data_IF_385710197023
#
_entry.id   IF_385710197023
#
_cell.length_a   1.000
_cell.length_b   1.000
_cell.length_c   1.000
_cell.angle_alpha   90.00
_cell.angle_beta   90.00
_cell.angle_gamma   90.00
#
_symmetry.space_group_name_H-M   'P 1'
#
loop_
_entity.id
_entity.type
_entity.pdbx_description
1 polymer ?
#
# COMPACT_ATOMS: atom_id res chain seq x y z
N UNK A 1 5.61 13.79 -31.70
CA UNK A 1 6.55 14.32 -30.75
C UNK A 1 5.66 13.29 -29.38
N UNK A 2 6.78 12.30 -28.96
CA UNK A 2 5.86 11.74 -27.77
C UNK A 2 5.81 12.40 -26.48
N UNK A 3 4.64 12.47 -25.85
CA UNK A 3 4.61 13.08 -25.00
C UNK A 3 5.91 13.31 -23.05
N UNK A 4 6.79 12.04 -23.68
CA UNK A 4 8.40 11.98 -23.22
C UNK A 4 9.22 13.14 -23.48
N UNK A 5 9.02 13.43 -24.92
CA UNK A 5 10.18 14.58 -25.88
C UNK A 5 9.31 16.10 -24.93
N UNK A 6 8.29 16.01 -24.77
CA UNK A 6 8.15 17.75 -24.29
C UNK A 6 8.87 17.13 -23.14
N UNK A 7 8.97 16.17 -21.94
CA UNK A 7 8.78 16.52 -20.34
C UNK A 7 10.90 16.08 -19.93
N UNK A 8 11.11 15.37 -21.88
CA UNK A 8 12.70 15.40 -21.01
C UNK A 8 13.25 16.75 -20.07
N UNK A 9 13.45 17.75 -20.95
CA UNK A 9 13.80 18.97 -20.06
C UNK A 9 13.87 19.39 -18.92
N UNK A 10 12.44 19.07 -18.40
CA UNK A 10 12.15 18.68 -16.89
C UNK A 10 12.45 18.21 -16.18
N UNK A 11 12.26 16.63 -16.63
CA UNK A 11 13.18 15.37 -15.80
C UNK A 11 14.30 15.80 -15.95
N UNK A 12 15.39 16.31 -16.39
CA UNK A 12 16.25 16.53 -16.25
C UNK A 12 16.85 17.29 -14.73
N UNK A 13 15.99 18.44 -14.53
CA UNK A 13 16.76 19.29 -13.80
C UNK A 13 16.13 18.76 -12.35
N UNK A 14 15.17 17.44 -12.01
CA UNK A 14 14.85 16.87 -11.12
C UNK A 14 16.49 16.43 -10.34
N UNK A 15 16.34 16.90 -9.09
CA UNK A 15 17.28 16.21 -8.15
C UNK A 15 17.25 14.43 -8.15
N UNK A 16 18.43 13.50 -8.69
CA UNK A 16 18.24 12.10 -8.23
C UNK A 16 19.49 11.72 -7.59
N UNK A 17 19.26 10.96 -6.60
CA UNK A 17 19.62 10.24 -5.58
C UNK A 17 20.68 9.74 -6.54
N UNK A 18 21.93 9.32 -6.33
CA UNK A 18 22.83 9.08 -6.81
C UNK A 18 23.35 7.39 -6.78
N UNK A 19 23.30 6.57 -7.14
CA UNK A 19 23.69 5.08 -7.06
C UNK A 19 24.93 5.05 -6.47
N UNK A 20 25.42 4.47 -5.10
CA UNK A 20 26.49 3.94 -4.89
C UNK A 20 27.55 3.28 -5.49
N UNK A 21 28.66 3.85 -5.33
CA UNK A 21 29.60 3.53 -6.31
C UNK A 21 29.96 1.94 -6.06
N UNK A 22 29.90 1.51 -5.02
CA UNK A 22 30.17 0.37 -4.19
C UNK A 22 28.72 -0.22 -3.78
N UNK A 23 28.67 -1.10 -3.68
CA UNK A 23 27.58 -2.23 -3.22
C UNK A 23 27.69 -2.15 -1.66
N UNK A 24 27.30 -1.32 -0.80
CA UNK A 24 27.15 -1.46 0.21
C UNK A 24 26.53 -3.21 0.99
N UNK A 25 27.57 -2.94 2.49
CA UNK A 25 27.30 -4.19 2.83
C UNK A 25 25.58 -4.72 3.80
N UNK A 26 25.14 -5.75 4.33
CA UNK A 26 24.17 -5.71 4.55
C UNK A 26 23.97 -4.49 6.22
N UNK A 27 24.96 -4.55 6.95
CA UNK A 27 24.70 -4.01 7.97
C UNK A 27 24.63 -2.02 7.32
N UNK A 28 24.94 -1.69 6.45
CA UNK A 28 24.83 -0.59 5.79
C UNK A 28 23.62 -0.32 5.45
N UNK A 29 23.21 -1.61 4.33
CA UNK A 29 22.21 -1.22 4.02
C UNK A 29 20.79 -1.08 5.09
N UNK A 30 20.66 -2.10 5.62
CA UNK A 30 20.34 -1.98 6.94
C UNK A 30 20.17 -0.75 7.59
N UNK A 31 20.93 -0.13 7.99
CA UNK A 31 21.42 1.17 8.48
C UNK A 31 20.53 2.27 7.58
N UNK A 32 20.70 2.35 6.73
CA UNK A 32 19.61 3.45 5.54
C UNK A 32 18.58 2.96 5.57
N UNK A 33 18.45 1.68 5.82
CA UNK A 33 16.58 1.30 5.93
C UNK A 33 15.99 1.75 7.09
N UNK A 34 16.53 1.63 8.40
CA UNK A 34 16.17 2.37 9.91
C UNK A 34 16.28 3.88 9.89
N UNK A 35 17.12 4.39 9.03
CA UNK A 35 17.64 5.87 9.00
C UNK A 35 16.11 6.32 8.31
N UNK A 36 15.82 5.40 7.30
CA UNK A 36 14.57 6.28 6.49
C UNK A 36 13.17 6.16 7.22
N UNK A 37 13.19 4.60 8.08
CA UNK A 37 12.15 4.67 8.78
C UNK A 37 11.98 6.06 9.90
N UNK A 38 13.15 5.78 10.74
CA UNK A 38 13.47 6.94 11.65
C UNK A 38 12.94 8.22 11.08
N UNK A 39 13.31 8.67 10.25
CA UNK A 39 13.20 10.15 9.33
C UNK A 39 11.20 10.27 9.50
N UNK A 40 10.63 8.98 8.38
CA UNK A 40 9.44 8.74 8.41
C UNK A 40 8.95 8.78 9.73
N UNK A 41 8.78 7.94 10.74
CA UNK A 41 8.24 8.40 12.40
C UNK A 41 8.05 10.02 12.63
N UNK A 42 9.60 10.42 12.72
CA UNK A 42 9.79 11.68 12.77
C UNK A 42 8.89 12.62 12.20
N UNK A 43 8.63 12.32 11.06
CA UNK A 43 8.06 13.43 10.14
C UNK A 43 6.37 13.41 10.23
N UNK A 44 6.02 12.49 10.81
CA UNK A 44 5.01 11.33 10.93
C UNK A 44 4.91 12.31 12.56
N UNK A 45 5.46 12.99 13.78
CA UNK A 45 5.38 13.36 14.27
C UNK A 45 4.98 15.30 14.70
N UNK A 46 5.10 15.87 13.64
CA UNK A 46 5.59 17.41 13.13
C UNK A 46 4.64 17.49 12.64
N UNK A 47 3.63 18.34 13.54
CA UNK A 47 2.47 19.28 12.96
C UNK A 47 2.66 20.69 12.31
N UNK A 48 1.95 20.74 10.76
CA UNK A 48 2.33 22.04 9.83
C UNK A 48 1.99 23.27 10.72
N UNK A 49 3.07 24.48 10.76
CA UNK A 49 2.68 25.32 11.30
C UNK A 49 1.80 26.30 10.39
N UNK A 50 0.57 26.78 11.54
CA UNK A 50 -0.68 27.40 10.68
C UNK A 50 -2.21 26.11 11.15
N UNK A 51 -2.18 24.94 11.52
CA UNK A 51 -2.82 24.18 11.74
C UNK A 51 -3.21 24.29 13.15
N UNK A 52 -4.41 24.11 13.64
CA UNK A 52 -4.76 23.67 15.43
C UNK A 52 -4.85 22.58 15.29
N UNK A 53 -4.04 21.87 16.17
CA UNK A 53 -4.15 20.73 16.69
C UNK A 53 -5.24 20.07 16.99
N UNK A 54 -6.04 20.75 18.05
CA UNK A 54 -7.59 20.38 19.26
C UNK A 54 -9.05 20.41 18.00
N UNK A 55 -8.89 21.21 16.61
CA UNK A 55 -9.55 21.36 15.77
C UNK A 55 -9.69 20.06 15.30
N UNK A 56 -8.34 19.09 14.63
CA UNK A 56 -8.57 18.08 14.10
C UNK A 56 -9.47 17.14 14.59
N UNK A 57 -10.37 17.00 13.66
CA UNK A 57 -11.53 15.40 14.12
C UNK A 57 -10.71 14.61 13.77
N UNK A 58 -10.59 13.40 14.51
CA UNK A 58 -10.16 12.12 14.01
C UNK A 58 -10.85 11.24 13.20
N UNK A 59 -11.14 12.11 11.78
CA UNK A 59 -12.27 11.32 10.99
C UNK A 59 -11.93 10.56 9.75
N UNK A 60 -10.41 10.32 9.76
CA UNK A 60 -10.14 8.99 9.03
C UNK A 60 -8.84 8.26 9.14
N UNK A 61 -9.04 7.80 10.74
CA UNK A 61 -7.99 7.04 10.81
C UNK A 61 -7.21 5.88 9.85
N UNK A 62 -8.44 5.67 8.81
CA UNK A 62 -8.45 4.69 7.92
C UNK A 62 -7.10 4.93 6.56
N UNK A 63 -7.34 6.20 6.41
CA UNK A 63 -6.72 6.87 5.13
C UNK A 63 -5.24 6.31 5.98
N UNK A 64 -4.98 7.08 6.75
CA UNK A 64 -3.76 7.03 7.52
C UNK A 64 -3.09 6.10 7.48
N UNK A 65 -3.69 4.50 7.60
CA UNK A 65 -3.07 3.22 7.82
C UNK A 65 -2.79 2.94 6.42
N UNK A 66 -3.46 3.17 5.33
CA UNK A 66 -3.06 2.53 4.51
C UNK A 66 -1.87 3.43 3.23
N UNK A 67 -1.74 5.23 3.59
CA UNK A 67 -0.96 5.84 3.00
C UNK A 67 0.16 6.09 3.78
N UNK A 68 0.21 5.34 4.96
CA UNK A 68 1.30 5.61 6.34
C UNK A 68 1.40 7.02 6.36
N UNK A 69 0.24 7.20 6.16
CA UNK A 69 0.02 9.08 7.00
C UNK A 69 -0.24 9.21 8.27
N UNK A 70 -0.10 10.33 8.63
CA UNK A 70 -0.91 10.92 9.75
C UNK A 70 -1.93 11.98 9.60
N UNK A 71 -3.12 12.01 9.98
CA UNK A 71 -3.91 13.28 10.24
C UNK A 71 -3.09 14.83 10.57
N UNK A 72 -2.81 15.75 9.75
CA UNK A 72 -2.31 16.43 10.83
C UNK A 72 -1.13 16.68 10.68
N UNK A 73 -0.16 16.13 10.18
CA UNK A 73 1.38 16.03 10.55
C UNK A 73 1.90 16.58 8.75
N UNK A 74 3.00 16.80 8.97
CA UNK A 74 4.02 17.00 7.49
C UNK A 74 3.58 15.80 6.43
N UNK A 75 2.89 14.27 7.09
CA UNK A 75 2.88 13.51 6.15
C UNK A 75 1.64 13.13 5.98
N UNK A 76 0.68 13.93 6.05
CA UNK A 76 -0.55 13.81 5.82
C UNK A 76 -1.24 13.66 4.49
N UNK A 77 -0.46 13.98 3.66
CA UNK A 77 -0.87 12.70 1.99
C UNK A 77 0.03 11.66 2.10
N UNK A 78 0.52 11.39 2.91
CA UNK A 78 1.64 10.29 3.00
C UNK A 78 2.31 9.95 1.62
N UNK A 79 2.21 8.53 1.68
CA UNK A 79 2.59 8.49 0.45
C UNK A 79 1.86 8.03 -1.08
N UNK A 80 0.52 8.97 -0.99
CA UNK A 80 -0.60 8.52 -1.70
C UNK A 80 -0.33 8.90 -3.00
N UNK A 81 0.23 10.27 -3.35
CA UNK A 81 0.57 11.07 -4.52
C UNK A 81 1.59 9.73 -5.48
N UNK A 82 2.53 9.80 -4.19
CA UNK A 82 3.54 8.37 -5.21
C UNK A 82 2.93 7.33 -5.82
N UNK A 83 2.38 6.56 -4.86
CA UNK A 83 1.28 5.58 -5.49
C UNK A 83 0.02 5.67 -6.71
N UNK A 84 0.06 6.84 -6.35
CA UNK A 84 -1.22 7.22 -7.71
C UNK A 84 -0.41 7.29 -8.87
N UNK A 85 0.73 7.92 -8.77
CA UNK A 85 1.63 8.15 -9.87
C UNK A 85 2.00 7.12 -10.42
N UNK A 86 2.31 6.00 -9.64
CA UNK A 86 2.94 4.64 -10.02
C UNK A 86 1.71 3.80 -10.70
N UNK A 87 0.57 3.99 -10.36
CA UNK A 87 -0.81 3.05 -10.68
C UNK A 87 -1.41 4.16 -12.36
N UNK A 88 -1.10 5.03 -12.33
CA UNK A 88 -1.95 6.66 -13.44
C UNK A 88 -0.93 5.77 -14.66
N UNK A 89 0.45 5.72 -14.65
CA UNK A 89 1.34 5.44 -15.28
C UNK A 89 1.55 3.71 -15.79
N UNK A 90 1.50 2.68 -14.97
CA UNK A 90 1.45 1.29 -15.15
C UNK A 90 0.09 1.58 -16.41
N UNK A 91 -0.87 1.85 -15.26
CA UNK A 91 -2.39 1.95 -16.05
C UNK A 91 -2.26 2.27 -17.71
N UNK A 92 -1.53 3.26 -18.10
CA UNK A 92 -1.29 3.74 -18.92
C UNK A 92 -0.46 2.99 -20.22
N UNK A 93 0.19 2.74 -19.64
CA UNK A 93 1.32 1.88 -20.32
C UNK A 93 0.86 0.61 -20.59
N UNK A 94 -0.20 -0.10 -19.40
CA UNK A 94 -0.54 -1.57 -19.72
C UNK A 94 -1.74 -1.17 -20.55
N UNK A 95 -2.61 -0.71 -21.03
CA UNK A 95 -3.67 0.08 -21.51
C UNK A 95 -2.69 0.20 -22.83
N UNK A 96 -1.60 0.02 -23.53
CA UNK A 96 -0.99 0.40 -24.45
C UNK A 96 -1.38 2.08 -25.10
N UNK A 97 -2.10 2.79 -24.20
CA UNK A 97 -2.24 4.15 -24.36
C UNK A 97 -0.57 4.79 -24.66
N UNK A 98 0.42 4.27 -23.82
CA UNK A 98 2.17 5.11 -23.89
C UNK A 98 2.54 3.39 -24.37
N UNK A 99 3.03 3.25 -25.49
CA UNK A 99 3.85 2.27 -26.40
C UNK A 99 5.38 2.70 -25.21
N UNK A 100 5.90 2.56 -24.42
CA UNK A 100 6.95 2.33 -23.77
C UNK A 100 7.48 0.89 -23.69
N UNK A 101 8.22 0.38 -24.62
CA UNK A 101 9.11 -1.16 -24.17
C UNK A 101 9.98 -0.39 -22.99
N UNK A 102 9.05 -1.18 -21.73
CA UNK A 102 10.61 -1.39 -20.36
C UNK A 102 12.07 -1.90 -20.45
N UNK A 103 11.57 -3.22 -21.48
CA UNK A 103 12.98 -4.43 -21.61
C UNK A 103 14.16 -3.05 -22.00
N UNK A 104 14.02 -1.74 -22.40
CA UNK A 104 14.90 -1.05 -23.23
C UNK A 104 15.57 0.11 -21.61
N UNK A 105 16.59 0.09 -21.10
CA UNK A 105 17.10 0.94 -19.99
C UNK A 105 17.06 1.95 -20.39
N UNK A 106 16.92 3.00 -21.41
CA UNK A 106 16.32 4.54 -22.03
C UNK A 106 15.25 4.61 -21.17
N UNK A 107 14.08 3.32 -21.72
CA UNK A 107 12.67 3.85 -21.68
C UNK A 107 12.44 3.57 -20.29
N UNK A 108 12.56 2.76 -19.65
CA UNK A 108 12.71 2.77 -17.71
C UNK A 108 13.61 3.82 -17.15
N UNK A 109 14.10 4.16 -17.68
CA UNK A 109 14.83 5.58 -16.96
C UNK A 109 13.41 6.95 -17.28
N UNK A 110 12.83 6.75 -18.66
CA UNK A 110 11.77 7.77 -19.18
C UNK A 110 10.52 7.56 -18.32
N UNK A 111 10.13 6.69 -18.15
CA UNK A 111 9.50 6.30 -17.04
C UNK A 111 9.29 6.23 -15.38
N UNK A 112 10.41 6.42 -14.93
CA UNK A 112 11.07 6.72 -13.97
C UNK A 112 10.99 8.42 -13.79
N UNK A 113 11.03 8.91 -14.41
CA UNK A 113 11.21 10.44 -14.57
C UNK A 113 9.88 10.79 -14.99
N UNK A 114 9.21 10.55 -15.41
CA UNK A 114 7.76 10.88 -15.93
C UNK A 114 7.01 10.44 -14.18
N UNK A 115 7.30 9.29 -13.70
CA UNK A 115 6.91 9.04 -12.42
C UNK A 115 6.69 10.07 -11.55
N UNK A 116 7.94 10.25 -11.34
CA UNK A 116 8.44 10.94 -10.52
C UNK A 116 8.03 12.57 -10.59
N UNK A 117 7.74 13.12 -12.01
CA UNK A 117 7.36 14.37 -12.02
C UNK A 117 5.91 14.38 -11.71
N UNK A 118 5.25 13.62 -11.98
CA UNK A 118 3.88 12.97 -12.27
C UNK A 118 3.30 12.75 -10.67
N UNK A 119 4.25 12.36 -9.62
CA UNK A 119 4.02 12.05 -8.23
C UNK A 119 4.34 13.80 -7.03
N UNK A 120 5.59 14.58 -7.94
CA UNK A 120 5.54 15.95 -7.31
C UNK A 120 4.20 16.31 -7.51
N UNK A 121 3.83 16.75 -9.24
CA UNK A 121 2.52 17.37 -9.38
C UNK A 121 1.32 17.04 -8.38
N UNK A 122 1.03 15.56 -8.74
CA UNK A 122 -0.18 14.66 -7.42
C UNK A 122 0.49 15.63 -6.14
N UNK A 123 1.50 15.34 -5.28
CA UNK A 123 1.51 16.31 -4.05
C UNK A 123 0.92 17.30 -4.00
N UNK A 124 1.28 18.41 -4.64
CA UNK A 124 0.89 19.18 -4.59
C UNK A 124 -0.80 19.71 -5.29
N UNK A 125 -1.41 18.82 -5.90
CA UNK A 125 -2.99 18.66 -5.82
C UNK A 125 -3.38 17.91 -4.50
N UNK A 126 -2.84 16.97 -4.07
CA UNK A 126 -3.98 16.54 -2.93
C UNK A 126 -3.44 17.39 -2.05
N UNK A 127 -2.60 17.94 -1.41
CA UNK A 127 -1.91 18.70 -0.73
C UNK A 127 -2.83 20.59 -0.21
N UNK A 128 -3.42 20.43 -1.77
CA UNK A 128 -4.49 20.96 -2.24
C UNK A 128 -6.15 20.93 -1.75
N UNK A 129 -6.15 19.80 -2.18
CA UNK A 129 -6.86 19.04 -1.81
C UNK A 129 -7.94 18.95 -0.50
N UNK A 130 -6.52 18.68 0.60
CA UNK A 130 -6.62 18.57 1.61
C UNK A 130 -7.38 19.82 2.38
N UNK A 131 -6.55 21.14 2.17
CA UNK A 131 -5.96 21.96 3.30
C UNK A 131 -7.71 22.76 2.63
N UNK A 132 -7.74 23.03 1.13
CA UNK A 132 -9.06 23.41 1.08
C UNK A 132 -10.41 22.93 1.16
N UNK A 133 -10.45 21.96 1.45
CA UNK A 133 -11.63 20.98 1.53
C UNK A 133 -12.36 20.94 2.82
N UNK A 134 -11.12 22.13 3.80
CA UNK A 134 -11.52 21.79 5.17
C UNK A 134 -11.04 20.74 5.57
N UNK A 135 -10.74 19.80 5.42
CA UNK A 135 -9.93 18.35 5.76
C UNK A 135 -9.05 18.74 7.20
N UNK A 136 -8.03 19.76 6.83
CA UNK A 136 -6.95 20.50 7.81
C UNK A 136 -7.58 21.76 7.97
N UNK A 137 -7.82 22.12 9.07
CA UNK A 137 -8.71 23.44 9.68
C UNK A 137 -7.06 24.61 9.87
N UNK A 138 -6.72 24.71 8.34
CA UNK A 138 -5.55 25.78 8.63
C UNK A 138 -6.24 27.00 8.38
N UNK A 139 -6.04 28.04 9.66
CA UNK A 139 -6.55 29.00 9.67
C UNK A 139 -8.03 29.29 11.00
N UNK A 140 -8.45 28.52 11.41
CA UNK A 140 -10.40 28.48 11.73
C UNK A 140 -9.97 29.27 13.49
N UNK A 141 -8.83 28.99 14.18
CA UNK A 141 -8.70 29.83 15.54
C UNK A 141 -7.60 31.56 15.23
N UNK A 142 -6.98 31.25 14.38
CA UNK A 142 -6.02 32.37 14.37
C UNK A 142 -5.04 32.75 12.88
N UNK A 143 -5.75 33.26 11.69
CA UNK A 143 -4.93 32.87 10.69
C UNK A 143 -3.27 33.74 10.54
N UNK A 144 -2.33 32.79 10.30
CA UNK A 144 -1.13 33.01 10.39
C UNK A 144 -0.45 34.79 9.97
N UNK A 145 -0.92 34.67 8.59
CA UNK A 145 -1.09 35.92 7.83
C UNK A 145 -2.54 37.06 7.78
N UNK A 146 -2.81 37.07 8.75
CA UNK A 146 -4.15 37.70 8.85
C UNK A 146 -5.16 37.50 7.50
N UNK A 147 -5.12 36.40 6.52
CA UNK A 147 -5.95 35.80 5.60
C UNK A 147 -5.69 34.59 5.67
N UNK A 148 -7.20 34.13 5.76
CA UNK A 148 -7.19 32.38 5.75
C UNK A 148 -6.65 31.22 4.43
N UNK A 149 -6.80 31.77 2.96
CA UNK A 149 -6.14 31.65 1.90
C UNK A 149 -4.61 31.61 1.74
N UNK A 150 -4.34 32.90 2.95
CA UNK A 150 -2.55 32.18 2.81
C UNK A 150 -2.08 31.60 3.57
N UNK A 151 -2.81 31.08 4.70
CA UNK A 151 -2.33 30.00 5.48
C UNK A 151 -2.74 28.72 5.22
N UNK A 152 -3.63 28.95 4.10
CA UNK A 152 -3.81 27.80 3.47
C UNK A 152 -3.13 26.81 2.36
N UNK A 153 -2.74 27.80 1.83
CA UNK A 153 -1.25 27.72 0.72
C UNK A 153 0.01 27.63 1.36
N UNK A 154 0.14 28.33 2.91
CA UNK A 154 1.53 27.90 3.08
C UNK A 154 1.46 26.65 3.79
N UNK A 155 0.63 26.05 4.18
CA UNK A 155 -0.32 24.62 4.82
C UNK A 155 0.00 23.49 3.87
N UNK A 156 -0.40 24.39 2.37
CA UNK A 156 -0.18 23.33 1.25
C UNK A 156 1.38 23.27 0.85
N UNK A 157 1.87 24.12 0.28
CA UNK A 157 3.33 24.09 0.39
C UNK A 157 4.22 23.03 1.62
N UNK A 158 3.42 23.15 3.06
CA UNK A 158 4.52 22.29 3.67
C UNK A 158 4.21 20.96 3.80
N UNK A 159 2.42 20.48 3.23
CA UNK A 159 2.45 18.97 2.71
C UNK A 159 2.79 18.53 1.49
N UNK A 160 2.99 19.37 0.63
CA UNK A 160 3.69 19.15 -0.52
C UNK A 160 5.03 18.91 -0.33
N UNK A 161 5.69 19.57 0.50
CA UNK A 161 6.86 19.60 0.72
C UNK A 161 7.35 17.94 1.94
N UNK A 162 6.52 17.32 2.41
CA UNK A 162 6.46 16.45 3.47
C UNK A 162 6.26 15.40 2.47
N UNK A 163 5.15 14.94 1.17
CA UNK A 163 5.15 14.09 0.26
C UNK A 163 6.29 13.94 -0.27
N UNK A 164 7.03 15.20 -0.88
CA UNK A 164 8.60 15.27 -1.93
C UNK A 164 9.31 14.80 -1.11
N UNK A 165 9.64 15.15 0.16
CA UNK A 165 10.25 14.13 1.32
C UNK A 165 10.87 13.27 1.30
N UNK A 166 9.30 11.99 1.06
CA UNK A 166 8.87 10.65 1.27
C UNK A 166 9.16 9.89 0.34
N UNK A 167 8.86 11.17 -0.89
CA UNK A 167 9.56 10.40 -2.40
C UNK A 167 10.84 10.11 -2.64
N UNK A 168 12.16 11.01 -2.39
CA UNK A 168 13.20 10.94 -1.83
C UNK A 168 13.82 9.78 -1.04
N UNK A 169 12.66 9.57 -0.05
CA UNK A 169 13.72 9.00 0.79
C UNK A 169 13.20 7.28 0.80
N UNK A 170 12.31 7.02 -0.50
CA UNK A 170 11.86 6.10 -1.21
C UNK A 170 12.97 5.80 -2.25
N UNK A 171 13.57 7.03 -3.07
CA UNK A 171 14.55 6.61 -3.85
C UNK A 171 16.00 5.90 -2.62
N UNK A 172 16.38 6.84 -1.73
CA UNK A 172 17.65 6.23 -1.32
C UNK A 172 17.28 5.02 -0.44
N UNK A 173 16.13 4.62 -0.10
CA UNK A 173 15.70 2.98 0.73
C UNK A 173 16.35 2.08 -1.26
N UNK A 174 15.70 2.14 -2.09
CA UNK A 174 15.78 1.71 -3.19
C UNK A 174 17.39 1.71 -3.83
N UNK A 175 17.91 2.24 -3.76
CA UNK A 175 19.18 2.35 -4.42
C UNK A 175 20.15 2.16 -3.09
N UNK A 176 19.79 2.34 -1.66
CA UNK A 176 21.23 2.29 -0.50
C UNK A 176 20.18 1.36 0.61
N UNK A 177 19.23 0.63 0.24
CA UNK A 177 18.51 0.36 1.27
C UNK A 177 18.13 -1.17 0.84
N UNK A 178 17.45 -1.64 1.74
CA UNK A 178 16.69 -2.67 1.36
C UNK A 178 15.34 -3.13 0.35
N UNK A 179 14.55 -2.92 -0.15
CA UNK A 179 13.69 -3.50 -0.63
C UNK A 179 13.12 -2.08 -1.45
N UNK A 180 11.71 -1.71 -1.49
CA UNK A 180 11.28 -0.25 -1.76
C UNK A 180 11.00 0.38 -0.51
N UNK A 181 10.82 1.67 -0.39
CA UNK A 181 10.47 2.88 0.63
C UNK A 181 9.07 2.89 1.10
N UNK A 182 8.25 2.60 -0.69
CA UNK A 182 7.18 2.60 -0.02
C UNK A 182 6.57 1.72 0.47
N UNK A 183 6.72 0.32 0.11
CA UNK A 183 6.49 -0.70 1.07
C UNK A 183 6.72 -0.59 2.44
N UNK A 184 7.76 -0.41 2.93
CA UNK A 184 8.54 -0.05 3.95
C UNK A 184 7.52 1.02 4.73
N UNK A 185 7.38 1.91 4.47
CA UNK A 185 6.18 3.16 5.03
C UNK A 185 5.32 2.76 5.30
N UNK A 186 4.62 1.66 4.36
CA UNK A 186 3.28 1.06 4.27
C UNK A 186 3.36 0.19 6.13
N UNK A 187 4.54 -0.57 5.96
CA UNK A 187 4.33 -1.79 6.84
C UNK A 187 4.21 -0.89 8.00
N UNK A 188 5.34 0.04 8.17
CA UNK A 188 5.67 0.61 8.91
C UNK A 188 3.99 1.40 9.94
N UNK A 189 3.54 2.01 9.05
CA UNK A 189 2.15 2.81 9.30
C UNK A 189 1.38 1.37 9.93
N UNK A 190 0.84 0.48 9.17
CA UNK A 190 0.00 -0.37 9.61
C UNK A 190 0.76 -1.05 11.01
N UNK A 191 1.45 -1.29 11.16
CA UNK A 191 2.44 -1.60 12.28
C UNK A 191 1.92 -1.56 14.06
N UNK A 192 2.61 0.45 13.51
CA UNK A 192 2.25 1.32 14.39
C UNK A 192 1.03 1.24 14.63
N UNK A 193 -0.20 1.33 13.86
CA UNK A 193 -1.53 1.72 14.38
C UNK A 193 -1.72 0.31 15.13
N UNK A 194 -1.26 -1.07 14.57
CA UNK A 194 -2.01 -2.35 15.46
C UNK A 194 -0.98 -2.26 16.89
N UNK A 195 0.01 -1.33 16.97
CA UNK A 195 0.75 -1.64 18.35
C UNK A 195 -0.06 -0.29 18.84
N UNK A 196 -0.80 0.80 18.47
CA UNK A 196 -0.63 1.88 19.21
C UNK A 196 -2.36 1.30 19.50
N UNK A 197 -3.15 0.51 18.69
CA UNK A 197 -4.59 0.33 18.85
C UNK A 197 -4.69 -0.81 19.75
N UNK A 198 -3.67 -1.75 20.16
CA UNK A 198 -3.47 -2.44 21.19
C UNK A 198 -3.07 -2.43 22.13
N UNK A 199 -1.63 -1.71 22.47
CA UNK A 199 -1.25 -1.15 23.97
C UNK A 199 -1.42 0.34 23.99
N UNK A 200 -2.32 1.28 23.28
CA UNK A 200 -2.70 2.87 24.01
C UNK A 200 -2.96 2.41 25.64
N UNK A 201 -2.35 3.11 26.04
CA UNK A 201 -2.65 2.97 27.83
C UNK A 201 -3.75 4.89 28.31
N UNK A 202 -3.47 5.76 26.73
CA UNK A 202 -4.03 7.21 27.07
C UNK A 202 -5.62 6.66 27.01
N UNK A 203 -6.26 7.48 28.06
CA UNK A 203 -7.85 7.58 28.49
C UNK A 203 -8.33 8.23 27.64
N UNK A 204 -9.27 8.10 27.20
CA UNK A 204 -10.07 8.96 26.64
C UNK A 204 -11.75 9.31 27.04
N UNK A 205 -11.98 10.30 26.40
CA UNK A 205 -12.90 11.46 27.19
C UNK A 205 -14.14 10.72 28.67
N UNK A 206 -14.46 9.74 28.04
CA UNK A 206 -15.48 8.64 29.32
C UNK A 206 -14.36 8.22 30.37
N UNK A 207 -12.81 8.07 30.41
CA UNK A 207 -12.09 7.30 30.97
C UNK A 207 -11.49 6.21 31.17
N UNK A 208 -11.70 5.87 30.03
CA UNK A 208 -11.48 4.67 29.18
C UNK A 208 -10.52 4.42 28.59
N UNK A 209 -9.22 3.57 28.82
CA UNK A 209 -8.07 3.50 27.91
C UNK A 209 -8.64 2.87 26.61
N UNK A 210 -8.03 4.16 25.47
CA UNK A 210 -8.13 3.30 24.14
C UNK A 210 -7.84 2.39 23.84
N UNK A 211 -6.41 1.77 24.25
CA UNK A 211 -6.15 0.05 23.56
C UNK A 211 -6.80 -0.85 23.93
N UNK A 212 -7.18 -1.21 23.10
CA UNK A 212 -8.32 -3.36 23.21
C UNK A 212 -7.44 -3.39 24.32
N UNK A 213 -6.43 -3.90 24.56
CA UNK A 213 -6.28 -4.41 25.84
C UNK A 213 -5.72 -3.78 27.35
N UNK A 214 -5.01 -2.65 27.19
CA UNK A 214 -5.98 -2.17 28.61
C UNK A 214 -7.51 -1.39 29.02
N UNK A 215 -8.16 -1.53 27.72
CA UNK A 215 -10.26 -1.58 27.95
C UNK A 215 -10.07 -2.70 28.63
N UNK A 216 -9.76 -3.53 28.12
CA UNK A 216 -10.43 -5.18 28.34
C UNK A 216 -9.69 -5.28 30.04
N UNK A 217 -9.19 -4.84 29.89
CA UNK A 217 -8.22 -5.05 31.69
C UNK A 217 -8.97 -4.22 32.73
N UNK A 218 -9.39 -2.63 32.22
CA UNK A 218 -10.40 -1.60 32.94
C UNK A 218 -11.72 -2.39 32.55
N UNK A 219 -12.41 -3.17 32.37
CA UNK A 219 -13.58 -3.37 31.97
C UNK A 219 -13.64 -4.74 33.10
N UNK A 220 -12.46 -5.14 32.79
CA UNK A 220 -12.71 -6.80 33.72
C UNK A 220 -12.13 -6.47 35.12
N UNK A 221 -11.60 -5.28 35.82
CA UNK A 221 -11.52 -4.45 36.65
C UNK A 221 -12.81 -4.34 37.19
N UNK A 222 -14.06 -3.36 36.44
CA UNK A 222 -15.20 -3.29 36.49
C UNK A 222 -16.07 -4.12 36.66
N UNK A 223 -15.62 -5.24 36.68
CA UNK A 223 -16.97 -6.61 37.11
C UNK A 223 -17.44 -6.65 35.93
N UNK A 224 -17.32 -6.02 33.99
CA UNK A 224 -18.21 -6.20 33.01
C UNK A 224 -17.16 -6.75 32.02
N UNK A 225 -17.71 -8.37 32.75
CA UNK A 225 -16.85 -9.75 31.76
C UNK A 225 -17.20 -9.86 30.07
N UNK A 226 -18.22 -9.29 30.30
CA UNK A 226 -19.00 -9.53 28.86
C UNK A 226 -18.23 -8.44 27.78
N UNK A 227 -18.06 -7.37 28.37
CA UNK A 227 -17.73 -6.17 27.41
C UNK A 227 -16.08 -6.32 27.35
N UNK A 228 -15.35 -6.58 28.04
CA UNK A 228 -13.65 -7.21 28.34
C UNK A 228 -13.92 -8.06 27.48
N UNK A 229 -14.28 -8.81 27.31
CA UNK A 229 -14.02 -10.31 26.06
C UNK A 229 -14.64 -9.55 24.42
N UNK A 230 -15.77 -8.98 24.48
CA UNK A 230 -15.90 -7.96 23.13
C UNK A 230 -14.79 -7.45 22.97
N UNK A 231 -14.50 -6.71 23.74
CA UNK A 231 -13.01 -5.72 23.67
C UNK A 231 -11.39 -6.31 23.50
N UNK A 232 -11.87 -7.54 23.17
CA UNK A 232 -10.64 -8.53 22.76
C UNK A 232 -10.52 -9.35 21.56
N UNK A 233 -11.98 -9.12 21.08
CA UNK A 233 -12.11 -9.81 19.72
C UNK A 233 -11.46 -9.17 18.38
N UNK A 234 -11.21 -8.11 18.33
CA UNK A 234 -10.19 -7.36 16.95
C UNK A 234 -8.87 -8.07 16.92
N UNK A 235 -8.27 -7.89 18.21
CA UNK A 235 -7.40 -8.36 18.02
C UNK A 235 -6.99 -9.87 17.87
N UNK A 236 -8.26 -10.98 18.73
CA UNK A 236 -8.45 -12.29 17.97
C UNK A 236 -8.44 -12.15 16.38
N UNK A 237 -9.55 -11.66 15.89
CA UNK A 237 -9.57 -12.15 14.73
C UNK A 237 -8.40 -10.71 13.50
N UNK A 238 -7.11 -10.31 14.28
CA UNK A 238 -6.21 -9.67 13.64
C UNK A 238 -4.76 -11.09 13.44
N UNK A 239 -5.17 -11.56 14.55
CA UNK A 239 -4.35 -12.84 14.92
C UNK A 239 -4.73 -14.00 13.88
N UNK A 240 -5.90 -14.21 13.52
CA UNK A 240 -6.30 -15.45 12.57
C UNK A 240 -6.23 -14.88 11.23
N UNK A 241 -6.37 -13.64 11.13
CA UNK A 241 -6.40 -12.58 9.89
C UNK A 241 -4.65 -13.09 9.44
N UNK A 242 -3.66 -12.48 10.34
CA UNK A 242 -2.47 -12.45 9.87
C UNK A 242 -1.73 -13.89 9.88
N UNK A 243 -2.59 -15.17 10.75
CA UNK A 243 -2.04 -16.31 10.18
C UNK A 243 -2.43 -16.80 9.10
N UNK A 244 -3.73 -16.73 8.55
CA UNK A 244 -4.16 -17.18 7.56
C UNK A 244 -3.01 -16.61 6.32
N UNK A 245 -3.07 -15.22 6.40
CA UNK A 245 -2.01 -14.44 5.04
C UNK A 245 -0.47 -15.16 5.47
N UNK A 246 -0.19 -15.52 6.14
CA UNK A 246 1.04 -16.03 6.62
C UNK A 246 1.04 -17.61 6.01
N UNK A 247 -0.28 -17.72 6.21
CA UNK A 247 0.07 -19.39 5.58
C UNK A 247 -0.26 -19.58 4.17
N UNK A 248 -0.91 -18.51 3.41
CA UNK A 248 -1.27 -18.37 2.10
C UNK A 248 0.10 -17.63 1.39
N UNK A 249 0.70 -16.66 1.87
CA UNK A 249 2.01 -16.15 1.07
C UNK A 249 3.17 -17.39 1.20
N UNK A 250 2.98 -18.40 2.15
CA UNK A 250 3.95 -19.35 2.03
C UNK A 250 3.46 -20.11 0.99
N UNK A 251 2.46 -20.44 0.22
CA UNK A 251 1.95 -21.51 -0.55
C UNK A 251 2.93 -21.37 -2.07
N UNK A 252 3.48 -22.04 -2.61
CA UNK A 252 4.08 -22.29 -3.77
C UNK A 252 4.11 -23.50 -4.19
N UNK A 253 3.84 -23.52 -5.97
CA UNK A 253 3.82 -24.78 -6.36
C UNK A 253 5.46 -24.75 -7.43
N UNK A 254 6.46 -25.54 -7.29
CA UNK A 254 8.06 -25.82 -7.34
C UNK A 254 7.28 -26.32 -8.75
N UNK A 255 7.94 -26.01 -9.74
CA UNK A 255 8.14 -26.57 -11.11
C UNK A 255 9.74 -27.20 -11.46
N UNK A 256 9.64 -28.38 -12.04
CA UNK A 256 11.46 -28.37 -12.38
C UNK A 256 11.81 -27.85 -13.41
N UNK A 257 13.00 -27.40 -13.33
CA UNK A 257 13.05 -27.07 -14.59
C UNK A 257 14.80 -27.95 -14.56
N UNK A 258 15.29 -27.86 -15.91
CA UNK A 258 16.55 -28.46 -16.37
C UNK A 258 17.78 -27.63 -17.31
N UNK A 259 18.63 -27.58 -17.06
CA UNK A 259 19.80 -26.66 -17.98
C UNK A 259 19.76 -27.58 -19.18
N UNK A 260 19.39 -26.86 -20.66
CA UNK A 260 19.41 -27.29 -21.86
C UNK A 260 20.35 -28.38 -21.98
N UNK A 261 21.73 -27.81 -22.06
CA UNK A 261 23.07 -27.68 -22.40
C UNK A 261 24.05 -28.61 -21.16
N UNK A 262 23.47 -28.78 -19.91
CA UNK A 262 24.14 -29.17 -18.35
C UNK A 262 23.30 -30.35 -18.24
N UNK A 263 23.43 -31.03 -18.41
CA UNK A 263 22.65 -32.87 -17.61
C UNK A 263 23.58 -33.05 -16.43
N UNK A 264 22.10 -33.14 -16.07
CA UNK A 264 22.38 -33.19 -14.20
C UNK A 264 21.80 -32.16 -13.24
N UNK A 265 21.81 -30.81 -13.87
CA UNK A 265 21.71 -29.75 -13.22
C UNK A 265 20.28 -29.33 -13.17
N UNK A 266 19.48 -29.29 -12.46
CA UNK A 266 18.10 -29.07 -12.07
C UNK A 266 18.22 -27.95 -11.01
N UNK A 267 16.97 -26.67 -11.94
CA UNK A 267 16.42 -25.45 -10.83
C UNK A 267 15.27 -26.03 -10.30
N UNK A 268 14.49 -24.91 -9.33
CA UNK A 268 13.36 -25.25 -9.19
C UNK A 268 13.13 -23.84 -9.35
N UNK A 269 11.70 -23.87 -10.28
CA UNK A 269 11.32 -22.44 -10.35
C UNK A 269 9.77 -22.12 -9.77
N UNK A 270 9.77 -21.47 -8.41
CA UNK A 270 8.50 -21.38 -7.21
C UNK A 270 7.41 -20.29 -8.21
N UNK A 271 6.41 -20.60 -8.44
CA UNK A 271 4.96 -20.22 -8.59
C UNK A 271 4.55 -19.92 -7.25
N UNK A 272 4.47 -18.67 -6.63
CA UNK A 272 4.12 -18.48 -5.33
C UNK A 272 1.91 -18.51 -5.84
N UNK A 273 1.69 -18.82 -5.11
CA UNK A 273 0.06 -19.11 -5.20
C UNK A 273 -0.67 -17.35 -5.35
N UNK A 274 -0.38 -16.23 -4.18
CA UNK A 274 -0.28 -15.28 -4.32
C UNK A 274 1.21 -14.83 -5.80
N UNK A 275 0.77 -14.35 -6.75
CA UNK A 275 1.91 -14.51 -8.02
C UNK A 275 2.12 -13.10 -8.27
N UNK A 276 1.07 -12.26 -8.05
CA UNK A 276 1.19 -10.72 -8.53
C UNK A 276 1.54 -10.27 -7.01
N UNK A 277 1.64 -11.13 -5.61
CA UNK A 277 1.59 -10.60 -4.32
C UNK A 277 0.29 -9.60 -3.76
N UNK A 278 0.83 -8.62 -2.91
CA UNK A 278 -0.37 -7.72 -2.92
C UNK A 278 -0.50 -6.58 -3.21
N UNK A 279 0.10 -6.93 -4.77
CA UNK A 279 -0.34 -5.31 -5.65
C UNK A 279 -1.55 -5.13 -5.84
N UNK A 280 -2.34 -6.14 -6.47
CA UNK A 280 -3.66 -5.86 -6.52
C UNK A 280 -4.77 -5.28 -5.55
N UNK A 281 -4.65 -5.65 -4.59
CA UNK A 281 -4.70 -4.96 -2.97
C UNK A 281 -4.61 -3.39 -2.89
N UNK A 282 -3.46 -2.91 -3.28
CA UNK A 282 -3.04 -1.67 -3.16
C UNK A 282 -3.59 -0.98 -4.32
N UNK A 283 -3.42 -1.33 -5.46
CA UNK A 283 -4.22 -0.85 -6.53
C UNK A 283 -5.65 -0.67 -6.63
N UNK A 284 -6.26 -1.60 -6.06
CA UNK A 284 -8.19 -1.45 -5.51
C UNK A 284 -8.59 -0.74 -4.36
N UNK A 285 -7.57 -0.86 -3.45
CA UNK A 285 -7.66 -0.02 -2.39
C UNK A 285 -7.50 1.39 -2.48
N UNK A 286 -6.25 1.75 -3.10
CA UNK A 286 -5.58 3.30 -3.40
C UNK A 286 -7.01 3.59 -4.66
N UNK A 287 -7.63 3.24 -5.37
CA UNK A 287 -8.16 3.54 -6.48
C UNK A 287 -9.57 4.23 -5.48
N UNK A 288 -10.13 3.03 -4.75
CA UNK A 288 -11.46 3.59 -3.80
C UNK A 288 -11.19 4.34 -3.08
N UNK A 289 -10.24 4.88 -1.98
CA UNK A 289 -9.75 5.57 -1.11
C UNK A 289 -9.80 7.02 -2.28
N UNK A 290 -9.12 7.15 -3.52
CA UNK A 290 -8.90 8.25 -4.33
C UNK A 290 -10.44 8.61 -5.15
N UNK A 291 -11.41 7.82 -5.15
CA UNK A 291 -12.94 7.68 -5.46
C UNK A 291 -13.29 8.78 -4.41
N UNK A 292 -13.44 8.36 -3.09
CA UNK A 292 -13.85 9.12 -2.05
C UNK A 292 -13.43 10.24 -1.81
N UNK A 293 -12.14 10.71 -1.87
CA UNK A 293 -11.20 12.72 -1.77
C UNK A 293 -12.21 13.18 -3.10
N UNK A 294 -12.10 12.64 -4.35
CA UNK A 294 -12.69 13.37 -4.89
C UNK A 294 -13.90 13.57 -4.86
N UNK A 295 -14.68 12.17 -4.38
CA UNK A 295 -16.18 12.36 -3.60
C UNK A 295 -16.31 13.65 -2.29
N UNK A 296 -15.53 13.68 -2.04
CA UNK A 296 -15.40 14.63 -0.61
C UNK A 296 -15.64 16.07 -1.45
N UNK A 297 -14.61 16.34 -2.29
CA UNK A 297 -13.90 17.35 -3.13
C UNK A 297 -15.30 18.08 -4.01
N UNK A 298 -15.76 17.30 -4.42
CA UNK A 298 -17.29 17.58 -5.33
C UNK A 298 -18.01 17.69 -4.70
N UNK A 299 -18.46 16.95 -3.64
CA UNK A 299 -19.77 17.36 -2.80
C UNK A 299 -19.72 18.77 -2.17
N UNK A 300 -17.90 19.09 -1.48
CA UNK A 300 -17.81 20.29 -0.89
C UNK A 300 -17.78 22.01 -2.12
N UNK A 301 -17.54 21.12 -3.23
CA UNK A 301 -17.80 22.31 -4.57
C UNK A 301 -18.90 22.94 -4.98
N UNK A 302 -20.28 22.12 -4.44
CA UNK A 302 -21.43 21.88 -4.64
C UNK A 302 -22.22 20.93 -5.61
N UNK A 303 -20.92 20.11 -5.99
CA UNK A 303 -21.69 19.13 -7.46
C UNK A 303 -21.68 17.93 -6.16
N UNK A 304 -22.51 17.36 -5.80
CA UNK A 304 -22.29 15.55 -5.33
C UNK A 304 -22.29 14.91 -6.29
N UNK A 305 -21.02 14.43 -6.99
CA UNK A 305 -21.45 13.56 -8.30
C UNK A 305 -21.40 11.72 -7.97
N UNK A 306 -20.90 11.81 -6.50
CA UNK A 306 -20.29 10.45 -5.72
C UNK A 306 -21.60 10.25 -5.04
N UNK A 307 -22.17 11.12 -4.09
CA UNK A 307 -22.99 10.57 -3.11
C UNK A 307 -23.11 12.42 -2.11
N UNK A 308 -24.24 12.45 -1.43
CA UNK A 308 -24.35 13.20 -0.26
C UNK A 308 -23.45 12.77 0.88
N UNK A 309 -22.67 13.94 1.05
CA UNK A 309 -21.68 13.65 2.41
C UNK A 309 -22.12 14.71 3.87
N UNK A 310 -22.34 14.17 5.22
CA UNK A 310 -22.47 14.65 6.35
C UNK A 310 -20.89 14.52 7.09
N UNK A 311 -20.85 15.42 7.49
CA UNK A 311 -19.86 14.90 8.53
C UNK A 311 -18.37 14.65 8.05
N UNK A 312 -18.43 14.86 6.38
CA UNK A 312 -16.97 13.85 6.03
C UNK A 312 -17.31 12.37 5.30
N UNK A 313 -18.59 11.50 5.88
CA UNK A 313 -18.59 10.59 6.12
C UNK A 313 -20.07 9.97 4.78
N UNK A 314 -19.67 9.60 3.63
CA UNK A 314 -21.06 9.71 2.37
C UNK A 314 -22.27 8.87 3.18
N UNK A 315 -23.31 9.23 3.67
CA UNK A 315 -24.77 9.23 3.86
C UNK A 315 -25.23 8.17 2.31
N UNK A 316 -25.23 8.61 1.75
CA UNK A 316 -25.80 8.12 0.03
C UNK A 316 -24.97 8.09 -0.95
N UNK A 317 -25.39 7.57 -2.04
CA UNK A 317 -25.00 7.58 -3.14
C UNK A 317 -24.12 6.04 -3.29
N UNK A 318 -23.32 6.06 -4.58
CA UNK A 318 -22.58 5.36 -4.73
C UNK A 318 -21.30 5.62 -4.21
N UNK A 319 -20.45 6.62 -3.62
CA UNK A 319 -19.53 6.51 -2.16
C UNK A 319 -19.83 5.98 -1.30
N UNK A 320 -21.55 6.21 -0.69
CA UNK A 320 -21.56 5.16 0.58
C UNK A 320 -21.24 3.50 0.12
N UNK A 321 -21.51 2.79 -0.92
CA UNK A 321 -21.50 1.85 -1.06
C UNK A 321 -20.10 1.21 -1.32
N UNK A 322 -19.35 2.03 -1.74
CA UNK A 322 -18.10 2.13 -2.11
C UNK A 322 -17.11 2.37 -0.76
N UNK A 323 -17.45 3.07 0.21
CA UNK A 323 -16.89 2.94 1.22
C UNK A 323 -16.50 1.43 2.52
N UNK A 324 -15.93 1.61 2.78
CA UNK A 324 -15.32 0.18 3.83
C UNK A 324 -16.18 0.91 5.66
N UNK A 325 -16.50 -0.25 6.59
CA UNK A 325 -17.21 0.11 7.40
C UNK A 325 -16.48 1.03 8.12
N UNK A 326 -16.63 1.83 9.17
CA UNK A 326 -16.27 2.55 10.43
C UNK A 326 -15.48 0.94 11.15
N UNK A 327 -14.05 1.62 11.75
CA UNK A 327 -13.52 0.37 12.84
C UNK A 327 -14.25 0.41 13.97
N UNK A 328 -14.22 -0.75 14.68
CA UNK A 328 -14.76 -1.07 15.99
C UNK A 328 -14.13 -0.16 16.95
N UNK A 329 -13.09 0.50 16.89
CA UNK A 329 -12.44 1.76 18.17
C UNK A 329 -12.90 3.05 18.00
N UNK A 330 -14.15 3.13 16.73
CA UNK A 330 -14.53 4.98 16.80
C UNK A 330 -15.55 4.75 17.47
N UNK A 331 -16.16 3.09 17.83
CA UNK A 331 -17.79 3.56 17.82
C UNK A 331 -17.86 3.47 19.45
N UNK A 332 -18.67 4.19 19.57
CA UNK A 332 -19.37 4.59 20.96
C UNK A 332 -20.12 3.42 21.63
N UNK A 333 -19.31 2.42 22.43
CA UNK A 333 -19.95 1.59 22.51
C UNK A 333 -19.06 -0.13 22.29
N UNK A 334 -18.35 0.19 21.74
CA UNK A 334 -17.20 -0.55 21.43
C UNK A 334 -17.60 -1.89 20.41
N UNK A 335 -17.03 -2.99 20.78
CA UNK A 335 -17.18 -3.92 19.57
C UNK A 335 -18.81 -4.91 19.71
N UNK A 336 -19.09 -4.57 20.74
CA UNK A 336 -21.11 -4.50 20.88
C UNK A 336 -21.82 -3.55 20.35
N UNK A 337 -22.25 -2.97 20.28
CA UNK A 337 -21.90 -1.47 19.44
C UNK A 337 -21.68 -2.04 17.87
N UNK A 338 -20.83 -2.49 17.37
CA UNK A 338 -20.32 -2.18 15.88
C UNK A 338 -21.15 -3.59 15.38
N UNK A 339 -21.30 -4.49 16.27
CA UNK A 339 -22.15 -5.88 15.51
C UNK A 339 -23.39 -5.54 15.37
N UNK A 340 -24.03 -4.67 16.78
CA UNK A 340 -25.50 -4.13 16.14
C UNK A 340 -25.66 -3.60 15.08
N UNK A 341 -24.45 -2.40 14.60
CA UNK A 341 -24.79 -2.02 13.53
C UNK A 341 -24.47 -2.77 12.30
N UNK A 342 -24.05 -3.79 12.35
CA UNK A 342 -23.70 -4.58 11.13
C UNK A 342 -25.00 -5.72 10.86
N UNK A 343 -25.71 -5.78 12.38
CA UNK A 343 -27.20 -6.38 11.91
C UNK A 343 -28.44 -5.60 11.18
N UNK A 344 -28.08 -4.21 11.12
CA UNK A 344 -29.13 -3.48 10.38
C UNK A 344 -29.26 -3.37 9.28
N UNK A 345 -30.14 -3.82 8.62
CA UNK A 345 -30.25 -4.41 6.71
C UNK A 345 -29.33 -3.94 5.49
N UNK A 346 -29.65 -2.59 6.09
CA UNK A 346 -28.99 -1.38 5.02
C UNK A 346 -27.51 -1.92 5.24
N UNK A 347 -27.22 -1.78 6.61
CA UNK A 347 -25.57 -1.89 6.62
C UNK A 347 -24.78 -3.40 5.87
N UNK A 348 -25.79 -4.31 5.87
CA UNK A 348 -25.56 -5.78 4.82
C UNK A 348 -25.25 -5.81 4.05
N UNK A 349 -26.29 -5.05 3.16
CA UNK A 349 -26.29 -4.39 1.91
C UNK A 349 -25.01 -3.66 1.46
N UNK A 350 -24.76 -3.30 2.35
CA UNK A 350 -23.63 -2.16 1.83
C UNK A 350 -22.19 -2.72 2.25
N UNK A 351 -22.51 -3.72 3.19
CA UNK A 351 -20.91 -4.80 3.31
C UNK A 351 -21.12 -5.63 2.28
N UNK A 352 -21.46 -6.10 1.84
CA UNK A 352 -22.12 -7.28 0.73
C UNK A 352 -21.33 -6.17 -0.90
N UNK A 353 -21.98 -5.06 -1.21
CA UNK A 353 -21.48 -4.78 -2.68
C UNK A 353 -19.91 -4.12 -2.32
N UNK A 354 -19.80 -3.54 -1.13
CA UNK A 354 -18.41 -2.82 -0.46
C UNK A 354 -17.10 -4.60 -1.12
N UNK A 355 -17.85 -5.53 -0.71
CA UNK A 355 -16.69 -6.60 -0.57
C UNK A 355 -17.05 -7.14 -1.90
N UNK A 356 -17.96 -7.68 -2.44
CA UNK A 356 -18.37 -7.33 -4.01
C UNK A 356 -16.98 -6.39 -5.09
N UNK A 357 -17.63 -5.12 -5.16
CA UNK A 357 -16.57 -4.48 -5.69
C UNK A 357 -15.25 -4.48 -5.28
N UNK A 358 -14.66 -4.35 -4.22
CA UNK A 358 -13.58 -4.69 -3.70
C UNK A 358 -12.60 -5.68 -4.33
N UNK A 359 -13.31 -7.23 -4.62
CA UNK A 359 -12.59 -8.60 -5.03
C UNK A 359 -12.73 -8.05 -6.24
N UNK A 360 -13.94 -7.79 -7.05
CA UNK A 360 -13.66 -7.45 -8.46
C UNK A 360 -12.37 -6.65 -8.57
N UNK A 361 -12.79 -5.79 -8.40
CA UNK A 361 -11.07 -4.66 -8.77
C UNK A 361 -9.68 -5.20 -8.41
N UNK A 362 -9.66 -6.36 -6.84
CA UNK A 362 -8.72 -7.12 -7.20
C UNK A 362 -8.37 -8.09 -7.91
N UNK A 363 -9.29 -8.68 -8.69
CA UNK A 363 -9.31 -9.51 -9.86
C UNK A 363 -8.76 -8.78 -11.09
N UNK A 364 -9.23 -7.53 -11.56
CA UNK A 364 -9.25 -6.78 -13.09
C UNK A 364 -7.54 -6.11 -12.54
N UNK A 365 -7.43 -5.72 -11.50
CA UNK A 365 -5.78 -5.01 -11.07
C UNK A 365 -4.60 -6.62 -11.09
N UNK A 366 -5.25 -7.84 -10.50
CA UNK A 366 -4.61 -8.76 -10.70
C UNK A 366 -3.98 -9.27 -12.30
N UNK A 367 -4.93 -9.54 -13.18
CA UNK A 367 -5.14 -9.50 -14.07
C UNK A 367 -3.82 -8.60 -15.13
N UNK A 368 -4.42 -6.96 -15.00
CA UNK A 368 -3.83 -6.00 -15.61
C UNK A 368 -2.51 -6.07 -15.27
N UNK A 369 -2.45 -6.42 -14.30
CA UNK A 369 -0.67 -6.21 -13.53
C UNK A 369 -0.03 -6.96 -14.19
N UNK A 370 -0.16 -8.17 -14.42
CA UNK A 370 0.17 -9.26 -15.11
C UNK A 370 0.69 -8.77 -16.94
N UNK A 371 -0.59 -8.50 -17.29
CA UNK A 371 -0.54 -8.02 -18.43
C UNK A 371 0.94 -6.96 -18.51
N UNK A 372 0.74 -5.81 -18.02
CA UNK A 372 1.19 -4.71 -18.58
C UNK A 372 3.03 -5.23 -17.45
N UNK A 373 3.09 -5.92 -17.02
CA UNK A 373 4.86 -5.81 -16.44
C UNK A 373 5.83 -6.92 -16.79
N UNK A 374 5.18 -7.94 -18.04
CA UNK A 374 5.77 -8.81 -18.64
C UNK A 374 5.97 -10.40 -17.72
N UNK A 375 5.16 -10.47 -16.60
CA UNK A 375 4.90 -11.77 -15.94
C UNK A 375 4.12 -12.45 -16.57
N UNK A 376 3.51 -12.47 -17.99
CA UNK A 376 2.72 -12.98 -18.85
C UNK A 376 3.30 -14.31 -18.73
N UNK A 377 2.47 -15.78 -19.40
CA UNK A 377 3.03 -16.76 -19.21
C UNK A 377 4.15 -17.25 -20.82
N UNK A 378 4.12 -16.03 -21.85
CA UNK A 378 5.11 -15.86 -23.02
C UNK A 378 6.21 -15.05 -22.51
N UNK A 379 6.16 -14.07 -21.70
CA UNK A 379 7.72 -13.50 -21.33
C UNK A 379 8.19 -14.30 -20.44
N UNK A 380 7.87 -14.85 -19.63
CA UNK A 380 8.51 -15.92 -18.37
C UNK A 380 9.04 -16.82 -19.62
N UNK A 381 8.47 -17.71 -20.28
CA UNK A 381 9.17 -19.10 -20.78
C UNK A 381 10.23 -18.37 -21.97
N UNK A 382 9.83 -16.91 -22.89
CA UNK A 382 11.29 -16.24 -23.62
C UNK A 382 12.28 -15.88 -22.63
N UNK A 383 12.18 -15.74 -21.13
CA UNK A 383 13.63 -15.43 -19.90
C UNK A 383 13.89 -17.05 -19.78
N UNK A 384 13.17 -17.78 -19.26
CA UNK A 384 13.29 -19.28 -19.17
C UNK A 384 14.70 -19.98 -20.40
N UNK A 385 14.05 -19.67 -21.93
CA UNK A 385 15.03 -20.09 -22.54
C UNK A 385 16.22 -19.12 -22.51
N UNK A 386 16.49 -17.79 -22.60
CA UNK A 386 17.64 -17.14 -22.35
C UNK A 386 18.61 -17.30 -21.67
N UNK A 387 17.95 -17.94 -20.46
CA UNK A 387 18.84 -18.14 -19.63
C UNK A 387 19.42 -19.82 -19.83
N UNK A 388 18.62 -20.68 -20.95
CA UNK A 388 19.16 -21.90 -20.84
C UNK A 388 18.65 -23.06 -20.40
N UNK A 389 17.44 -22.44 -19.80
CA UNK A 389 16.55 -23.39 -18.61
C UNK A 389 15.25 -23.84 -19.36
N UNK A 390 14.91 -25.34 -19.18
CA UNK A 390 14.06 -25.82 -19.99
C UNK A 390 12.94 -26.84 -19.20
N UNK A 391 11.95 -27.39 -19.14
CA UNK A 391 11.01 -27.86 -18.61
C UNK A 391 11.77 -29.30 -19.31
N UNK A 392 12.58 -30.44 -17.91
CA UNK A 392 12.73 -31.94 -18.39
C UNK A 392 11.25 -32.67 -18.95
N UNK A 393 11.82 -33.18 -19.74
CA UNK A 393 11.07 -34.07 -21.01
C UNK A 393 10.34 -33.50 -21.85
N UNK A 394 10.64 -32.17 -22.12
CA UNK A 394 10.10 -31.41 -23.22
C UNK A 394 10.97 -30.92 -24.35
N UNK A 395 10.97 -30.66 -24.99
CA UNK A 395 12.06 -30.07 -26.34
C UNK A 395 12.04 -28.62 -25.52
N UNK A 396 13.05 -27.91 -26.32
CA UNK A 396 13.47 -26.77 -25.91
C UNK A 396 13.09 -25.98 -27.04
N UNK A 397 11.60 -25.98 -26.93
CA UNK A 397 10.83 -24.96 -27.58
C UNK A 397 10.27 -23.70 -26.99
N UNK A 398 10.19 -22.93 -26.70
CA UNK A 398 9.47 -21.33 -26.34
C UNK A 398 7.99 -21.83 -25.51
N UNK A 399 7.26 -22.20 -27.06
CA UNK A 399 6.01 -22.77 -27.43
C UNK A 399 5.91 -23.38 -26.41
N UNK A 400 6.47 -24.65 -26.24
CA UNK A 400 5.76 -25.71 -25.27
C UNK A 400 6.41 -24.87 -23.71
N UNK A 401 6.96 -24.35 -23.29
CA UNK A 401 7.20 -23.85 -22.07
C UNK A 401 5.93 -22.58 -21.87
N UNK A 402 5.91 -21.88 -23.06
CA UNK A 402 4.69 -21.31 -22.46
C UNK A 402 2.99 -21.90 -22.17
N UNK A 403 2.93 -22.86 -23.30
CA UNK A 403 1.59 -23.37 -23.24
C UNK A 403 1.94 -24.36 -21.86
N UNK A 404 2.37 -24.82 -21.21
CA UNK A 404 2.40 -24.68 -19.60
C UNK A 404 2.59 -24.12 -18.61
N UNK A 405 3.21 -22.95 -19.11
CA UNK A 405 2.72 -21.73 -17.99
C UNK A 405 1.68 -21.18 -18.26
N UNK A 406 1.02 -21.04 -19.50
CA UNK A 406 -0.11 -20.54 -19.76
C UNK A 406 -1.25 -20.87 -18.82
N UNK A 407 -1.17 -21.98 -18.77
CA UNK A 407 -1.95 -23.23 -17.77
C UNK A 407 -1.99 -22.95 -16.00
N UNK A 408 -1.13 -22.28 -15.94
CA UNK A 408 -1.15 -22.01 -14.32
C UNK A 408 -1.00 -20.68 -14.02
N UNK A 409 -0.35 -20.13 -14.99
CA UNK A 409 0.08 -18.48 -14.58
C UNK A 409 -1.50 -17.17 -13.88
N UNK A 410 -2.57 -17.80 -15.36
CA UNK A 410 -3.80 -17.11 -15.19
C UNK A 410 -4.38 -17.36 -14.38
N UNK A 411 -4.67 -18.83 -14.01
CA UNK A 411 -5.57 -19.71 -12.94
C UNK A 411 -5.05 -18.81 -11.58
N UNK A 412 -3.75 -19.00 -10.92
CA UNK A 412 -3.51 -18.41 -9.98
C UNK A 412 -3.07 -17.12 -10.15
N UNK A 413 -3.33 -16.47 -10.91
CA UNK A 413 -3.56 -14.99 -11.13
C UNK A 413 -4.66 -14.66 -10.55
N UNK A 414 -6.03 -14.86 -10.82
CA UNK A 414 -7.50 -15.27 -10.41
C UNK A 414 -7.75 -15.37 -9.11
N UNK A 415 -6.98 -16.46 -9.30
CA UNK A 415 -7.52 -17.20 -7.78
C UNK A 415 -6.98 -16.20 -7.10
N UNK A 416 -5.36 -15.85 -6.87
CA UNK A 416 -4.48 -15.45 -5.80
C UNK A 416 -5.18 -13.64 -5.59
N UNK A 417 -5.40 -12.78 -6.81
CA UNK A 417 -6.35 -12.00 -6.44
C UNK A 417 -7.76 -11.90 -5.86
N UNK A 418 -8.39 -12.93 -5.98
CA UNK A 418 -10.10 -13.08 -5.49
C UNK A 418 -9.68 -13.36 -4.02
N UNK A 419 -8.85 -14.30 -3.75
CA UNK A 419 -8.26 -14.79 -2.41
C UNK A 419 -8.07 -13.81 -1.61
N UNK A 420 -6.88 -12.65 -2.06
CA UNK A 420 -6.24 -11.81 -1.48
C UNK A 420 -7.77 -10.61 -1.13
N UNK A 421 -8.28 -10.39 -1.90
CA UNK A 421 -9.26 -9.63 -1.99
C UNK A 421 -11.06 -10.16 -0.98
N UNK A 422 -10.57 -11.39 -1.20
CA UNK A 422 -12.22 -11.76 -0.17
C UNK A 422 -11.11 -11.72 1.61
N UNK A 423 -9.97 -12.08 1.70
CA UNK A 423 -8.90 -11.86 2.85
C UNK A 423 -9.50 -10.47 3.31
N UNK A 424 -9.36 -9.78 2.32
CA UNK A 424 -9.23 -7.84 2.80
C UNK A 424 -10.51 -7.78 3.22
N UNK A 425 -11.39 -8.09 2.23
CA UNK A 425 -12.90 -8.04 3.01
C UNK A 425 -13.16 -8.73 4.04
N UNK A 426 -13.11 -10.16 4.69
CA UNK A 426 -13.42 -10.44 5.78
C UNK A 426 -12.42 -9.66 6.77
N UNK A 427 -11.33 -9.30 6.63
CA UNK A 427 -10.65 -8.86 7.94
C UNK A 427 -11.33 -6.72 8.27
N UNK A 428 -11.97 -6.36 6.71
CA UNK A 428 -12.52 -5.18 7.52
C UNK A 428 -13.62 -5.60 7.91
N UNK A 429 -14.38 -6.95 7.67
CA UNK A 429 -15.80 -6.89 8.64
C UNK A 429 -15.55 -7.21 10.13
N UNK A 430 -14.69 -7.80 9.79
CA UNK A 430 -14.54 -8.64 11.74
C UNK A 430 -13.29 -7.45 12.34
N UNK A 431 -12.88 -6.29 11.93
CA UNK A 431 -12.79 -4.98 12.10
C UNK A 431 -11.36 -5.45 13.12
N UNK A 432 -10.47 -6.13 12.47
CA UNK A 432 -9.19 -6.37 12.63
C UNK A 432 -8.56 -4.63 12.72
N UNK A 433 -7.35 -4.67 13.81
CA UNK A 433 -6.30 -3.57 13.97
C UNK A 433 -5.43 -3.59 12.45
N UNK A 434 -5.49 -2.56 12.12
CA UNK A 434 -4.89 -2.09 10.93
C UNK A 434 -5.03 -2.06 9.81
N UNK A 435 -6.42 -2.14 9.72
CA UNK A 435 -7.57 -2.65 8.41
C UNK A 435 -7.29 -3.75 7.73
N UNK A 436 -8.46 -4.28 7.18
CA UNK A 436 -8.04 -5.64 6.25
C UNK A 436 -6.94 -5.73 5.37
N UNK A 437 -7.23 -4.54 4.83
CA UNK A 437 -6.20 -4.24 3.46
C UNK A 437 -4.50 -4.19 3.99
N UNK A 438 -4.50 -3.40 5.03
CA UNK A 438 -2.98 -2.82 5.90
C UNK A 438 -2.44 -4.23 5.96
N UNK A 439 -3.15 -4.91 6.97
CA UNK A 439 -2.58 -6.22 7.44
C UNK A 439 -2.09 -6.85 6.28
N UNK A 440 -2.69 -7.33 5.82
CA UNK A 440 -2.22 -7.95 4.64
C UNK A 440 -1.22 -7.37 3.58
N UNK A 441 -1.44 -6.52 2.91
CA UNK A 441 -0.17 -5.58 2.39
C UNK A 441 1.11 -5.69 3.44
N UNK A 442 1.21 -5.50 5.18
CA UNK A 442 2.27 -5.65 5.99
C UNK A 442 2.88 -7.27 5.89
N UNK A 443 1.92 -8.05 6.09
CA UNK A 443 3.01 -9.27 6.00
C UNK A 443 3.27 -9.71 4.53
N UNK A 444 2.91 -9.23 3.45
CA UNK A 444 3.44 -9.78 2.51
C UNK A 444 5.03 -9.34 1.92
N UNK A 445 4.50 -8.15 2.45
CA UNK A 445 5.96 -6.85 2.09
C UNK A 445 6.77 -7.55 3.62
N UNK A 446 6.54 -7.81 4.40
CA UNK A 446 7.62 -8.36 5.45
C UNK A 446 8.21 -9.64 5.25
N UNK A 447 7.15 -10.27 4.69
CA UNK A 447 7.24 -11.88 3.57
C UNK A 447 8.78 -11.16 3.01
N UNK A 448 8.30 -10.64 1.56
CA UNK A 448 8.87 -9.96 1.08
C UNK A 448 10.45 -9.21 1.52
N UNK A 449 10.58 -8.95 2.11
CA UNK A 449 12.04 -8.37 3.32
C UNK A 449 12.50 -9.45 3.74
N UNK A 450 12.00 -10.38 4.08
CA UNK A 450 12.64 -11.70 4.62
C UNK A 450 13.62 -12.33 3.44
N UNK A 451 12.71 -12.48 2.58
CA UNK A 451 13.02 -13.56 1.31
C UNK A 451 14.49 -12.68 0.88
N UNK A 452 14.56 -11.33 1.02
CA UNK A 452 15.36 -10.63 0.09
C UNK A 452 16.56 -10.55 1.19
N UNK A 453 16.58 -10.50 2.62
CA UNK A 453 17.30 -10.70 3.63
C UNK A 453 17.61 -11.93 3.46
N UNK A 454 17.39 -12.73 3.25
CA UNK A 454 17.71 -14.52 3.43
C UNK A 454 18.95 -14.80 2.46
N UNK A 455 18.37 -14.07 0.98
CA UNK A 455 18.88 -14.28 0.00
C UNK A 455 20.34 -13.41 -0.12
N UNK A 456 20.11 -12.15 0.42
CA UNK A 456 21.60 -11.32 0.68
C UNK A 456 22.55 -12.00 1.81
N UNK A 457 22.10 -12.65 2.61
CA UNK A 457 22.73 -13.29 3.83
C UNK A 457 23.62 -14.66 3.11
N UNK A 458 22.70 -14.78 1.96
CA UNK A 458 23.45 -16.50 1.34
C UNK A 458 24.84 -15.78 0.67
N UNK A 459 24.54 -14.66 -0.10
CA UNK A 459 25.35 -14.23 -0.79
C UNK A 459 26.36 -13.55 -0.20
N UNK A 460 26.45 -13.14 1.48
CA UNK A 460 27.66 -12.69 1.99
C UNK A 460 28.26 -13.98 2.73
N UNK A 461 27.56 -15.03 2.89
CA UNK A 461 28.20 -16.40 3.98
C UNK A 461 28.98 -17.43 2.87
N UNK A 462 28.61 -17.52 1.31
CA UNK A 462 29.24 -18.41 0.33
C UNK A 462 30.08 -17.28 -0.81
N UNK A 463 31.11 -16.25 -0.22
CA UNK A 463 31.54 -15.24 -1.51
C UNK A 463 31.75 -16.09 -2.58
N UNK A 464 32.27 -17.26 -2.46
CA UNK A 464 32.77 -17.85 -3.70
C UNK A 464 31.63 -17.82 -4.80
N UNK A 465 29.93 -18.25 -4.40
CA UNK A 465 28.84 -17.84 -5.35
C UNK A 465 28.92 -16.22 -5.73
N UNK A 466 29.34 -14.82 -5.47
CA UNK A 466 29.36 -13.89 -5.69
C UNK A 466 30.27 -13.74 -6.53
N UNK A 467 31.80 -14.28 -6.81
CA UNK A 467 32.51 -14.24 -8.56
C UNK A 467 31.90 -15.46 -9.33
N UNK A 468 31.37 -16.22 -9.30
CA UNK A 468 29.72 -17.17 -10.68
C UNK A 468 29.25 -15.90 -10.80
N UNK A 469 28.57 -15.44 -9.51
CA UNK A 469 27.09 -14.50 -10.44
C UNK A 469 27.60 -13.47 -11.03
N UNK A 470 28.67 -13.28 -11.13
CA UNK A 470 29.41 -11.85 -11.78
C UNK A 470 30.02 -11.89 -12.82
N UNK A 471 30.70 -12.88 -13.47
CA UNK A 471 30.87 -13.78 -14.69
C UNK A 471 29.70 -13.77 -15.26
#
# INVERSE_FOLDING_TARGET
MSIFDVIRPITNILPDVKRPERAGGLKERLLWTVAALLIFFFLGQIYPIGVDPSAITQRFERLDILLGSKTGTLITAGIGPIVLASIFLQLAVGAKLISLDLSNPENKRKFQGAQKLLAILLSFFEAAIYTFSGYIPAGSASPLFGSLVATQIFVTLQLALGSIILLYLDEVVQKCGIGSGISLFIAAGVSQQVFIGAFSFITTATGVPAGLIPQAIYYLASGDIVTAVWALMPIIFTVIVFAAVVYVEGMKIELPLAYGRARGLGARYPIKFLYVSNIPVILASAVLLNMQLIGMFTANAGFPLLGHYQHNQPIDGLAYYITALPSPLLITGGYASYLQMMTQPNEILHIFIYGLALVLLCVVFGWFWIESTGMGAHDVALQLEKTGLMIPGFRADPRVTEKILDRYIPIITILGSLFVGILAWFADITGALGTGTGILLTVGILYRFYEDLAQQQVFEMYPVLKKIVRM
#
